data_IF_269274391145
#
_entry.id   IF_269274391145
#
_cell.length_a   1.000
_cell.length_b   1.000
_cell.length_c   1.000
_cell.angle_alpha   90.00
_cell.angle_beta   90.00
_cell.angle_gamma   90.00
#
_symmetry.space_group_name_H-M   'P 1'
#
loop_
_entity.id
_entity.type
_entity.pdbx_description
1 polymer ?
#
# COMPACT_ATOMS: atom_id res chain seq x y z
N UNK A 1 8.58 17.57 15.15
CA UNK A 1 7.22 17.36 14.08
C UNK A 1 7.94 15.55 13.60
N UNK A 2 6.89 14.82 13.59
CA UNK A 2 6.95 13.58 12.89
C UNK A 2 7.03 13.71 11.26
N UNK A 3 7.86 12.75 10.77
CA UNK A 3 8.43 12.99 9.32
C UNK A 3 6.71 12.40 8.53
N UNK A 4 6.04 11.28 8.97
CA UNK A 4 4.81 11.48 8.43
C UNK A 4 3.85 11.91 9.13
N UNK A 5 2.37 11.75 9.16
CA UNK A 5 1.45 12.13 9.46
C UNK A 5 1.60 11.38 10.73
N UNK A 6 0.94 11.60 11.82
CA UNK A 6 0.16 10.81 13.03
C UNK A 6 -0.67 9.74 12.45
N UNK A 7 -1.48 10.06 11.81
CA UNK A 7 -2.83 9.46 11.05
C UNK A 7 -2.19 8.21 10.75
N UNK A 8 -1.06 8.18 9.68
CA UNK A 8 -0.14 6.95 9.24
C UNK A 8 0.03 6.07 10.30
N UNK A 9 1.14 6.56 11.18
CA UNK A 9 1.37 6.09 12.11
C UNK A 9 0.63 5.36 13.15
N UNK A 10 -0.42 5.96 13.33
CA UNK A 10 -1.35 5.48 14.47
C UNK A 10 -2.43 3.95 13.49
N UNK A 11 -2.26 4.56 12.41
CA UNK A 11 -3.22 3.47 11.08
C UNK A 11 -2.34 2.13 11.18
N UNK A 12 -0.70 2.06 11.11
CA UNK A 12 -0.06 0.98 11.18
C UNK A 12 0.22 -0.06 12.35
N UNK A 13 0.24 1.06 13.15
CA UNK A 13 0.31 0.37 14.90
C UNK A 13 -0.95 -0.33 15.44
N UNK A 14 -2.06 0.44 14.68
CA UNK A 14 -3.19 -0.32 15.32
C UNK A 14 -3.04 -1.67 14.56
N UNK A 15 -2.94 -1.83 13.30
CA UNK A 15 -2.99 -3.03 12.10
C UNK A 15 -2.31 -4.00 12.99
N UNK A 16 -1.27 -3.96 13.82
CA UNK A 16 -0.38 -4.77 14.28
C UNK A 16 -0.56 -4.99 16.02
N UNK A 17 -1.23 -4.40 16.52
CA UNK A 17 -1.18 -4.08 18.25
C UNK A 17 -2.58 -4.15 18.95
N UNK A 18 -3.56 -4.40 17.73
CA UNK A 18 -4.89 -4.50 18.53
C UNK A 18 -5.01 -6.07 19.31
N UNK A 19 -4.12 -6.95 19.56
CA UNK A 19 -4.36 -7.96 20.39
C UNK A 19 -3.27 -8.69 21.96
N UNK A 20 -3.08 -9.44 22.01
CA UNK A 20 -2.17 -10.02 22.91
C UNK A 20 -0.73 -9.57 22.57
N UNK A 21 0.18 -8.73 23.67
CA UNK A 21 1.26 -8.66 23.00
C UNK A 21 2.03 -10.12 23.27
N UNK A 22 3.03 -10.99 22.69
CA UNK A 22 3.28 -12.06 22.79
C UNK A 22 5.20 -11.62 23.19
N UNK A 23 5.72 -10.75 22.02
CA UNK A 23 6.88 -10.55 22.57
C UNK A 23 6.96 -9.04 22.10
N UNK A 24 8.23 -7.88 22.96
CA UNK A 24 7.98 -6.85 22.64
C UNK A 24 9.47 -6.20 23.26
N UNK A 25 10.30 -5.85 22.39
CA UNK A 25 11.68 -5.16 22.18
C UNK A 25 11.71 -3.61 21.49
N UNK A 26 13.08 -2.98 21.72
CA UNK A 26 12.83 -1.97 21.07
C UNK A 26 13.35 -2.17 20.02
N UNK A 27 13.05 -3.07 19.13
CA UNK A 27 13.34 -3.23 17.91
C UNK A 27 12.42 -4.48 16.96
N UNK A 28 11.27 -5.17 17.81
CA UNK A 28 10.03 -6.10 17.20
C UNK A 28 9.46 -5.97 18.55
N UNK A 29 8.12 -5.99 17.64
CA UNK A 29 7.01 -6.16 18.42
C UNK A 29 5.97 -7.23 18.09
N UNK A 30 5.77 -8.30 18.53
CA UNK A 30 4.77 -9.47 18.11
C UNK A 30 3.38 -9.24 18.62
N UNK A 31 2.09 -8.95 18.24
CA UNK A 31 1.07 -9.58 18.75
C UNK A 31 0.42 -10.75 18.34
N UNK A 32 -0.52 -11.68 19.06
CA UNK A 32 -1.39 -12.22 18.66
C UNK A 32 -3.38 -11.90 18.90
N UNK A 33 -3.62 -11.58 17.56
CA UNK A 33 -5.03 -10.83 17.43
C UNK A 33 -5.95 -11.94 16.35
N UNK A 34 -6.96 -12.27 17.59
CA UNK A 34 -8.21 -13.20 16.87
C UNK A 34 -8.90 -12.76 15.91
N UNK A 35 -8.86 -11.45 15.50
CA UNK A 35 -9.72 -11.19 14.36
C UNK A 35 -8.97 -10.85 13.30
N UNK A 36 -7.74 -11.53 13.18
CA UNK A 36 -7.46 -11.18 11.32
C UNK A 36 -8.08 -12.00 10.61
N UNK A 37 -8.34 -11.59 9.46
CA UNK A 37 -9.14 -12.58 8.23
C UNK A 37 -7.74 -13.65 7.77
N UNK A 38 -8.48 -14.45 6.86
CA UNK A 38 -7.76 -15.52 6.55
C UNK A 38 -6.62 -15.45 5.66
N UNK A 39 -6.57 -14.19 4.76
CA UNK A 39 -5.68 -14.18 3.77
C UNK A 39 -4.68 -12.96 5.07
N UNK A 40 -4.87 -12.55 6.09
CA UNK A 40 -3.81 -11.45 6.87
C UNK A 40 -3.69 -12.29 8.09
N UNK A 41 -3.70 -13.87 8.46
CA UNK A 41 -3.60 -14.21 9.37
C UNK A 41 -2.49 -14.17 10.27
N UNK A 42 -1.03 -13.75 8.90
CA UNK A 42 0.26 -13.20 9.74
C UNK A 42 0.32 -12.20 8.80
N UNK A 43 0.83 -11.04 9.18
CA UNK A 43 1.08 -9.82 8.59
C UNK A 43 2.52 -9.35 8.98
N UNK A 44 3.44 -9.12 8.42
CA UNK A 44 5.17 -8.52 9.28
C UNK A 44 5.06 -6.69 8.39
N UNK A 45 5.46 -5.67 8.88
CA UNK A 45 5.74 -4.49 8.67
C UNK A 45 6.82 -4.42 9.45
N UNK A 46 8.23 -4.06 8.49
CA UNK A 46 9.39 -3.53 8.80
C UNK A 46 9.76 -2.18 8.23
N UNK A 47 9.88 -1.11 9.00
CA UNK A 47 10.11 -0.01 9.17
C UNK A 47 11.27 0.99 8.16
N UNK A 48 11.55 1.75 7.83
CA UNK A 48 12.36 2.35 7.49
C UNK A 48 13.72 3.06 8.42
N UNK A 49 13.49 2.94 9.67
CA UNK A 49 13.94 2.87 11.00
C UNK A 49 14.53 2.15 11.63
N UNK A 50 14.36 0.55 11.13
CA UNK A 50 14.60 -0.24 11.49
C UNK A 50 14.04 -1.03 12.84
N UNK A 51 12.77 -0.36 12.59
CA UNK A 51 11.71 -1.53 13.67
C UNK A 51 10.88 -2.75 12.85
N UNK A 52 10.46 -3.45 13.27
CA UNK A 52 9.66 -4.25 12.99
C UNK A 52 8.21 -4.62 13.87
N UNK A 53 7.44 -4.88 13.14
CA UNK A 53 5.77 -5.58 14.04
C UNK A 53 5.61 -6.45 12.82
N UNK A 54 5.29 -7.41 13.96
CA UNK A 54 3.77 -8.39 13.26
C UNK A 54 3.15 -8.84 14.16
N UNK A 55 1.67 -9.32 13.44
CA UNK A 55 0.79 -9.82 13.72
C UNK A 55 0.21 -11.12 13.47
N UNK A 56 -0.33 -12.02 14.01
CA UNK A 56 -0.48 -13.66 14.02
C UNK A 56 -1.40 -14.10 14.46
N UNK A 57 -2.66 -14.73 14.04
CA UNK A 57 -3.94 -15.54 14.81
C UNK A 57 -3.13 -15.99 16.10
N UNK A 58 -3.86 -16.48 16.93
CA UNK A 58 -3.21 -16.85 18.13
C UNK A 58 -3.30 -18.90 17.67
N UNK A 59 -3.86 -19.13 17.18
CA UNK A 59 -3.69 -20.41 17.20
C UNK A 59 -2.08 -20.78 15.76
N UNK A 60 -1.65 -19.90 15.04
CA UNK A 60 -0.80 -20.02 14.20
C UNK A 60 0.42 -19.43 15.57
N UNK A 61 0.56 -18.71 16.51
CA UNK A 61 1.17 -18.64 17.48
C UNK A 61 1.54 -19.53 18.02
N UNK A 62 0.61 -20.14 18.62
CA UNK A 62 0.64 -21.60 19.28
C UNK A 62 1.15 -22.66 18.39
N UNK A 63 1.17 -22.52 17.13
CA UNK A 63 1.63 -23.93 16.55
C UNK A 63 3.48 -23.60 16.04
N UNK A 64 3.63 -21.83 16.05
CA UNK A 64 4.40 -21.63 15.62
C UNK A 64 5.62 -21.69 17.04
N UNK A 65 4.98 -22.06 18.38
CA UNK A 65 5.64 -21.99 19.40
C UNK A 65 6.27 -20.81 20.51
N UNK A 66 5.44 -19.56 19.56
CA UNK A 66 5.81 -18.27 19.84
C UNK A 66 5.88 -17.73 21.34
N UNK A 67 4.81 -18.21 21.96
CA UNK A 67 4.60 -17.93 23.42
C UNK A 67 5.94 -18.01 24.04
N UNK A 68 6.23 -19.33 23.75
CA UNK A 68 8.18 -19.93 24.82
C UNK A 68 9.33 -19.47 24.43
N UNK A 69 9.49 -18.67 23.44
CA UNK A 69 10.42 -18.17 22.91
C UNK A 69 11.14 -16.90 23.82
N UNK A 70 12.47 -16.78 24.17
CA UNK A 70 12.94 -15.29 24.59
C UNK A 70 13.75 -14.67 23.64
N UNK A 71 13.63 -13.43 23.62
CA UNK A 71 14.54 -12.58 22.78
C UNK A 71 14.17 -13.11 21.31
N UNK A 72 13.09 -13.33 21.05
CA UNK A 72 12.08 -13.06 19.78
C UNK A 72 12.87 -12.61 18.99
N UNK A 73 13.85 -12.42 17.69
CA UNK A 73 14.25 -11.47 16.52
C UNK A 73 13.41 -11.64 15.21
N UNK A 74 13.37 -10.99 14.53
CA UNK A 74 12.19 -11.11 13.51
C UNK A 74 12.81 -11.83 12.33
N UNK A 75 14.24 -12.62 12.41
CA UNK A 75 14.65 -13.76 11.84
C UNK A 75 14.28 -15.05 12.51
N UNK A 76 14.02 -15.14 13.85
CA UNK A 76 13.85 -15.35 14.71
C UNK A 76 12.14 -16.44 14.71
N UNK A 77 11.33 -15.36 14.19
CA UNK A 77 9.95 -15.23 13.33
C UNK A 77 9.92 -15.66 12.55
N UNK A 78 10.23 -15.35 11.45
CA UNK A 78 9.99 -15.73 10.22
C UNK A 78 10.43 -17.17 10.09
N UNK A 79 11.65 -17.68 10.82
CA UNK A 79 11.97 -19.25 10.92
C UNK A 79 11.01 -20.14 11.97
N UNK A 80 10.59 -19.37 12.90
CA UNK A 80 9.32 -20.14 13.53
C UNK A 80 8.14 -20.56 12.99
N UNK A 81 7.82 -19.26 11.91
CA UNK A 81 6.81 -19.44 11.07
C UNK A 81 6.94 -20.61 10.03
N UNK A 82 8.19 -20.43 9.16
CA UNK A 82 8.51 -21.14 8.46
C UNK A 82 8.55 -22.89 8.79
N UNK A 83 8.75 -23.15 9.93
CA UNK A 83 9.00 -24.62 10.56
C UNK A 83 7.44 -25.37 11.41
N UNK A 84 6.56 -23.84 11.28
CA UNK A 84 5.19 -24.46 11.72
C UNK A 84 4.26 -24.81 9.80
N UNK A 85 5.38 -24.52 8.56
CA UNK A 85 4.39 -24.63 7.80
C UNK A 85 3.85 -23.09 6.91
N UNK A 86 4.39 -22.49 7.76
CA UNK A 86 3.57 -20.43 7.55
C UNK A 86 5.00 -20.25 6.22
N UNK A 87 4.09 -19.61 5.09
CA UNK A 87 4.82 -18.88 4.15
C UNK A 87 4.26 -17.76 3.84
N UNK A 88 5.69 -16.33 3.73
CA UNK A 88 4.76 -15.48 3.97
C UNK A 88 4.96 -14.98 2.37
N UNK A 89 4.03 -14.29 1.98
CA UNK A 89 4.12 -13.51 0.27
C UNK A 89 5.44 -12.73 0.20
N UNK A 90 6.17 -12.46 -0.88
CA UNK A 90 6.95 -11.16 -1.00
C UNK A 90 6.75 -9.79 -0.65
N UNK A 91 7.04 -9.34 0.16
CA UNK A 91 6.93 -7.76 0.23
C UNK A 91 6.39 -7.30 -0.39
N UNK A 92 5.40 -5.92 0.15
CA UNK A 92 5.32 -4.87 -0.95
C UNK A 92 5.88 -3.71 0.05
N UNK A 93 6.55 -2.69 -1.06
CA UNK A 93 7.03 -1.57 -0.47
C UNK A 93 5.65 -0.64 -0.24
N UNK A 94 5.57 0.21 1.04
CA UNK A 94 4.53 0.95 1.32
C UNK A 94 5.23 2.41 1.10
N UNK A 95 4.56 3.48 0.73
CA UNK A 95 5.09 4.92 0.27
C UNK A 95 4.14 5.94 1.02
N UNK A 96 4.30 6.74 1.83
CA UNK A 96 3.01 7.70 2.27
C UNK A 96 4.05 9.33 1.83
N UNK A 97 2.99 10.37 1.83
CA UNK A 97 3.75 11.75 1.51
C UNK A 97 4.42 11.51 3.56
N UNK A 98 5.24 12.57 2.89
CA UNK A 98 5.45 13.14 4.52
C UNK A 98 5.08 14.28 4.74
N UNK A 99 5.02 15.32 5.85
CA UNK A 99 4.60 16.33 6.47
C UNK A 99 5.15 17.41 5.54
N UNK A 100 6.46 17.39 5.03
CA UNK A 100 6.65 17.96 4.44
C UNK A 100 5.94 18.46 2.66
N UNK A 101 5.67 17.58 2.17
CA UNK A 101 4.93 17.34 0.77
C UNK A 101 4.19 17.57 0.75
N UNK A 102 2.99 17.15 1.95
CA UNK A 102 1.54 17.33 1.52
C UNK A 102 1.61 18.50 1.73
N UNK A 103 2.44 19.66 2.27
CA UNK A 103 2.62 20.91 2.28
C UNK A 103 2.73 21.43 0.80
N UNK A 104 3.33 20.88 0.28
CA UNK A 104 3.81 21.34 -0.85
C UNK A 104 2.71 20.93 -2.09
N UNK A 105 2.12 19.89 -2.10
CA UNK A 105 1.26 19.05 -2.80
C UNK A 105 -0.12 20.21 -2.14
N UNK A 106 -0.38 20.46 -1.49
CA UNK A 106 -1.34 21.50 -1.57
C UNK A 106 -1.41 22.47 -1.81
N UNK A 107 -0.10 22.82 -2.25
CA UNK A 107 0.09 24.19 -3.27
C UNK A 107 0.23 23.95 -4.61
N UNK A 108 0.02 22.82 -5.22
CA UNK A 108 0.00 22.67 -6.55
C UNK A 108 -1.20 22.99 -7.15
N UNK A 109 -1.21 24.18 -8.35
CA UNK A 109 -2.22 24.09 -8.76
C UNK A 109 -2.82 22.80 -9.45
N UNK A 110 -4.17 23.31 -9.93
CA UNK A 110 -4.82 22.00 -10.82
C UNK A 110 -3.89 21.88 -11.84
N UNK A 111 -3.46 20.48 -12.08
CA UNK A 111 -2.79 19.84 -13.14
C UNK A 111 -4.02 19.69 -14.80
N UNK A 112 -3.41 20.86 -15.59
CA UNK A 112 -3.96 20.04 -16.70
C UNK A 112 -3.80 19.32 -17.04
N UNK A 113 -4.97 18.61 -17.91
CA UNK A 113 -4.92 17.16 -18.61
C UNK A 113 -4.97 16.24 -17.27
N UNK A 114 -4.99 16.36 -16.35
CA UNK A 114 -5.97 15.68 -15.62
C UNK A 114 -7.24 15.97 -15.08
N UNK A 115 -8.12 14.66 -14.29
CA UNK A 115 -9.25 14.92 -14.09
C UNK A 115 -10.16 13.70 -13.46
N UNK A 116 -10.97 14.42 -12.60
CA UNK A 116 -11.63 13.28 -12.44
C UNK A 116 -12.47 12.61 -13.20
N UNK A 117 -12.91 11.02 -12.98
CA UNK A 117 -13.79 10.05 -13.68
C UNK A 117 -14.66 9.93 -13.19
N UNK A 118 -15.99 9.25 -13.99
CA UNK A 118 -17.12 9.19 -13.15
C UNK A 118 -17.67 7.76 -14.14
N UNK A 119 -18.34 7.08 -13.32
CA UNK A 119 -19.56 6.12 -14.30
C UNK A 119 -19.55 6.87 -15.87
N UNK A 120 -20.30 8.06 -15.92
CA UNK A 120 -20.31 8.33 -17.26
C UNK A 120 -18.92 8.30 -18.38
N UNK A 121 -18.05 7.79 -17.68
CA UNK A 121 -16.63 7.87 -18.69
C UNK A 121 -16.17 6.48 -18.48
N UNK A 122 -17.78 5.56 -18.53
CA UNK A 122 -17.30 3.42 -18.83
C UNK A 122 -16.85 3.29 -20.13
N UNK A 123 -17.15 4.05 -21.11
CA UNK A 123 -17.02 3.48 -22.79
C UNK A 123 -15.55 4.02 -23.00
N UNK A 124 -15.21 5.35 -22.57
CA UNK A 124 -13.61 5.74 -22.31
C UNK A 124 -12.63 5.00 -21.62
N UNK A 125 -13.24 4.42 -20.44
CA UNK A 125 -12.04 3.46 -19.43
C UNK A 125 -11.86 2.19 -19.89
N UNK A 126 -12.84 1.38 -20.39
CA UNK A 126 -13.27 0.29 -20.86
C UNK A 126 -12.17 0.29 -21.88
N UNK A 127 -12.38 0.89 -22.95
CA UNK A 127 -10.99 1.38 -24.10
C UNK A 127 -10.20 1.77 -23.69
N UNK A 128 -9.13 2.16 -22.92
CA UNK A 128 -8.30 2.57 -22.22
C UNK A 128 -7.64 0.98 -21.67
N UNK A 129 -8.54 0.62 -20.47
CA UNK A 129 -8.50 -1.03 -20.16
C UNK A 129 -7.74 -1.93 -21.79
N UNK A 130 -8.59 -2.02 -22.26
CA UNK A 130 -8.41 -3.00 -23.43
C UNK A 130 -7.71 -2.92 -24.09
N UNK A 131 -6.57 -1.53 -24.44
CA UNK A 131 -5.00 -1.50 -24.60
C UNK A 131 -3.91 -1.41 -23.56
N UNK A 132 -4.35 -1.93 -22.62
CA UNK A 132 -3.01 -1.94 -21.77
C UNK A 132 -3.01 -3.46 -21.96
N UNK A 133 -1.48 -4.14 -21.25
CA UNK A 133 -1.18 -5.08 -21.32
C UNK A 133 -2.09 -5.89 -19.94
N UNK A 134 -1.82 -7.47 -20.17
CA UNK A 134 -2.52 -7.94 -18.77
C UNK A 134 -1.93 -7.98 -17.93
N UNK A 135 -0.51 -8.31 -17.73
CA UNK A 135 0.50 -7.97 -16.38
C UNK A 135 0.32 -6.45 -16.35
N UNK A 136 0.13 -5.36 -17.07
CA UNK A 136 -0.46 -4.00 -16.60
C UNK A 136 -1.59 -4.03 -15.73
N UNK A 137 -2.66 -4.71 -16.15
CA UNK A 137 -4.11 -4.43 -15.82
C UNK A 137 -3.85 -5.42 -14.34
N UNK A 138 -3.22 -6.50 -14.14
CA UNK A 138 -3.51 -7.26 -13.13
C UNK A 138 -2.58 -6.72 -11.92
N UNK A 139 -1.42 -5.95 -12.19
CA UNK A 139 -0.74 -5.60 -11.60
C UNK A 139 -1.20 -3.94 -10.61
N UNK A 140 -1.89 -3.18 -11.48
CA UNK A 140 -2.10 -1.79 -11.15
C UNK A 140 -3.55 -1.10 -10.33
N UNK A 141 -4.49 -2.75 -10.18
CA UNK A 141 -5.52 -2.65 -9.47
C UNK A 141 -6.54 -1.38 -9.62
N UNK A 142 -6.65 -0.77 -10.94
CA UNK A 142 -7.29 0.25 -11.10
C UNK A 142 -8.89 0.10 -11.94
N UNK A 143 -9.99 0.34 -11.51
CA UNK A 143 -10.94 0.21 -11.28
C UNK A 143 -11.61 1.58 -11.02
N UNK A 144 -12.62 1.63 -12.67
CA UNK A 144 -13.98 3.21 -12.22
C UNK A 144 -14.87 3.29 -11.04
N UNK A 145 -15.25 2.08 -10.99
CA UNK A 145 -16.37 2.18 -9.42
C UNK A 145 -15.31 2.25 -8.05
N UNK A 146 -13.97 2.37 -7.96
CA UNK A 146 -13.49 2.39 -6.79
C UNK A 146 -13.43 3.90 -6.45
N UNK A 147 -13.40 3.91 -5.07
CA UNK A 147 -14.39 5.49 -4.31
C UNK A 147 -13.79 6.94 -4.79
N UNK A 148 -12.21 7.12 -5.42
CA UNK A 148 -11.79 8.25 -6.18
C UNK A 148 -10.97 7.48 -7.36
N UNK A 149 -11.63 8.04 -9.07
CA UNK A 149 -10.94 7.89 -10.10
C UNK A 149 -10.27 9.07 -10.85
N UNK A 150 -9.04 8.87 -11.11
CA UNK A 150 -8.62 9.82 -12.06
C UNK A 150 -8.00 9.74 -13.20
N UNK A 151 -8.33 10.65 -14.27
CA UNK A 151 -7.62 10.09 -15.63
C UNK A 151 -6.71 11.31 -16.45
N UNK A 152 -5.62 10.99 -16.58
CA UNK A 152 -4.99 11.80 -17.49
C UNK A 152 -4.90 11.76 -18.87
N UNK A 153 -4.97 12.81 -20.13
CA UNK A 153 -5.49 12.62 -20.93
C UNK A 153 -4.39 13.58 -22.40
N UNK A 154 -4.41 12.95 -23.28
CA UNK A 154 -3.34 13.51 -24.57
C UNK A 154 -4.08 13.55 -25.94
N UNK A 155 -4.82 14.21 -26.54
CA UNK A 155 -5.52 14.80 -27.79
C UNK A 155 -6.57 14.00 -27.05
N UNK A 156 -7.76 14.31 -26.29
CA UNK A 156 -8.85 13.67 -25.27
C UNK A 156 -8.72 11.95 -25.46
N UNK A 157 -7.60 11.52 -25.94
CA UNK A 157 -7.66 10.23 -25.28
C UNK A 157 -7.11 9.88 -23.71
N UNK A 158 -7.78 9.12 -23.02
CA UNK A 158 -7.21 8.66 -21.62
C UNK A 158 -6.11 7.43 -22.31
N UNK A 159 -4.46 8.06 -21.03
CA UNK A 159 -3.61 7.55 -21.41
C UNK A 159 -3.06 6.76 -19.82
N UNK A 160 -3.17 7.34 -18.83
CA UNK A 160 -3.28 7.25 -17.73
C UNK A 160 -4.28 7.28 -16.78
N UNK A 161 -4.96 6.22 -15.96
CA UNK A 161 -5.61 6.06 -14.65
C UNK A 161 -5.27 5.87 -13.63
N UNK A 162 -5.64 6.26 -12.96
CA UNK A 162 -5.30 6.05 -10.71
C UNK A 162 -6.52 6.24 -10.58
N UNK A 163 -6.85 5.20 -9.28
CA UNK A 163 -7.95 5.53 -8.40
C UNK A 163 -7.22 4.87 -7.13
N UNK A 164 -8.28 4.83 -6.07
CA UNK A 164 -8.17 4.78 -4.87
C UNK A 164 -9.22 4.10 -4.21
N UNK A 165 -8.91 3.96 -2.94
CA UNK A 165 -10.11 3.29 -2.19
C UNK A 165 -9.54 3.33 -0.85
N UNK A 166 -10.61 3.39 0.08
CA UNK A 166 -9.96 2.73 1.47
C UNK A 166 -9.62 1.81 1.91
N UNK A 167 -8.36 2.36 2.79
CA UNK A 167 -7.50 0.78 3.11
C UNK A 167 -7.83 0.08 4.89
N UNK A 168 -8.44 -1.11 4.97
CA UNK A 168 -8.15 -2.08 5.95
C UNK A 168 -9.27 -0.72 7.21
N UNK A 169 -10.50 -0.80 6.70
CA UNK A 169 -11.11 0.55 7.71
C UNK A 169 -10.34 1.33 8.01
N UNK A 170 -9.76 1.75 8.15
CA UNK A 170 -8.48 3.33 8.11
C UNK A 170 -8.87 4.64 7.45
N UNK A 171 -8.33 5.55 8.24
CA UNK A 171 -8.18 7.17 7.25
C UNK A 171 -7.10 6.86 6.46
N UNK A 172 -6.68 5.86 5.84
CA UNK A 172 -5.41 5.81 4.86
C UNK A 172 -5.95 4.85 3.12
N UNK A 173 -5.96 5.59 2.93
CA UNK A 173 -6.99 5.60 1.29
C UNK A 173 -5.42 4.67 0.31
N UNK A 174 -5.67 3.52 -0.06
CA UNK A 174 -4.50 3.04 -0.96
C UNK A 174 -4.85 2.99 -2.64
N UNK A 175 -3.61 3.35 -3.08
CA UNK A 175 -4.01 3.89 -4.55
C UNK A 175 -3.14 2.89 -5.59
N UNK A 176 -4.05 2.70 -7.08
CA UNK A 176 -3.70 2.12 -7.80
C UNK A 176 -3.07 2.96 -8.98
N UNK A 177 -2.27 2.40 -10.22
CA UNK A 177 -1.68 3.75 -10.93
C UNK A 177 -1.79 2.75 -12.45
N UNK A 178 -2.16 3.08 -13.39
CA UNK A 178 -1.75 2.27 -14.79
C UNK A 178 -1.54 3.27 -15.96
N UNK A 179 -0.66 3.17 -16.53
CA UNK A 179 -0.19 4.16 -17.87
C UNK A 179 0.06 3.05 -19.02
N UNK A 180 -0.57 3.53 -19.87
CA UNK A 180 -0.59 2.95 -21.69
C UNK A 180 0.95 2.92 -22.18
N UNK A 181 1.40 1.92 -22.62
CA UNK A 181 3.16 1.67 -22.75
C UNK A 181 3.34 2.59 -23.48
N UNK A 182 3.09 3.30 -24.84
CA UNK A 182 3.28 4.25 -25.53
C UNK A 182 3.69 5.86 -24.74
N UNK A 183 2.88 5.46 -23.70
CA UNK A 183 2.49 7.05 -22.65
C UNK A 183 3.26 7.08 -22.07
N UNK A 184 4.01 5.91 -21.54
CA UNK A 184 5.10 6.06 -20.33
C UNK A 184 6.48 6.93 -20.07
N UNK A 185 6.84 7.30 -19.41
CA UNK A 185 8.04 8.43 -19.20
C UNK A 185 7.38 9.89 -19.26
N UNK A 186 6.37 10.21 -19.27
CA UNK A 186 5.99 10.93 -20.33
C UNK A 186 4.75 12.14 -19.29
N UNK A 187 4.74 11.85 -17.88
CA UNK A 187 4.67 12.39 -16.70
C UNK A 187 3.32 12.12 -16.52
N UNK A 188 2.68 11.36 -17.67
CA UNK A 188 1.00 11.21 -16.80
C UNK A 188 0.47 10.65 -15.85
N UNK A 189 1.52 9.27 -15.28
CA UNK A 189 1.24 8.62 -13.51
C UNK A 189 1.44 10.04 -12.83
N UNK A 190 2.53 10.65 -12.40
CA UNK A 190 3.18 11.54 -11.70
C UNK A 190 1.76 12.52 -11.77
N UNK A 191 1.11 12.97 -12.87
CA UNK A 191 0.46 14.14 -12.83
C UNK A 191 -1.20 13.07 -11.75
N UNK A 192 -1.59 12.47 -12.22
CA UNK A 192 -2.54 11.34 -11.61
C UNK A 192 -2.23 11.45 -10.06
N UNK A 193 -1.68 10.98 -9.79
CA UNK A 193 -1.05 10.59 -8.34
C UNK A 193 -1.60 11.64 -7.56
N UNK A 194 -0.35 12.48 -8.04
CA UNK A 194 -0.51 14.02 -7.10
C UNK A 194 -1.94 14.50 -7.18
N UNK A 195 -3.20 14.81 -8.39
CA UNK A 195 -3.98 15.01 -8.14
C UNK A 195 -5.33 14.30 -7.54
N UNK A 196 -5.21 12.85 -7.34
CA UNK A 196 -6.01 12.21 -6.89
C UNK A 196 -5.72 12.06 -5.36
N UNK A 197 -4.54 12.23 -5.16
CA UNK A 197 -3.61 12.28 -3.62
C UNK A 197 -4.50 13.53 -3.02
N UNK A 198 -4.16 14.73 -3.77
CA UNK A 198 -4.65 16.20 -2.97
C UNK A 198 -6.53 15.79 -2.81
N UNK A 199 -6.73 15.59 -3.90
CA UNK A 199 -8.49 15.24 -3.64
C UNK A 199 -8.47 14.30 -2.20
N UNK A 200 -7.91 12.88 -2.17
CA UNK A 200 -8.40 12.31 -0.71
C UNK A 200 -7.64 12.96 0.61
N UNK A 201 -6.46 14.01 0.39
CA UNK A 201 -6.32 14.59 1.71
C UNK A 201 -8.13 15.91 1.64
N UNK A 202 -8.12 16.54 0.76
CA UNK A 202 -9.49 17.45 1.03
C UNK A 202 -10.54 16.51 1.69
N UNK A 203 -10.95 15.19 1.98
CA UNK A 203 -11.78 14.07 1.88
C UNK A 203 -11.27 13.83 3.32
N UNK A 204 -10.45 14.42 4.25
CA UNK A 204 -9.17 13.81 4.97
C UNK A 204 -8.85 12.41 5.40
N UNK A 205 -7.97 11.88 3.85
CA UNK A 205 -7.95 10.32 3.81
C UNK A 205 -6.29 10.64 3.51
N UNK A 206 -5.27 9.75 4.00
CA UNK A 206 -3.93 10.02 4.10
C UNK A 206 -4.01 8.87 2.89
N UNK A 207 -2.76 9.13 1.49
CA UNK A 207 -2.74 8.47 0.48
C UNK A 207 -1.64 7.19 1.14
N UNK A 208 -1.70 6.58 0.27
CA UNK A 208 -1.02 4.97 0.60
C UNK A 208 -0.77 4.36 -0.76
N UNK A 209 0.64 4.06 -1.23
CA UNK A 209 1.37 3.59 -2.76
C UNK A 209 1.82 2.27 -2.76
N UNK A 210 1.72 1.45 -3.34
CA UNK A 210 2.38 0.07 -2.63
C UNK A 210 2.96 -0.51 -4.05
N UNK A 211 3.85 -0.98 -3.83
CA UNK A 211 4.43 -2.14 -5.16
C UNK A 211 5.06 -3.20 -4.80
N UNK A 212 5.18 -4.09 -5.47
CA UNK A 212 6.41 -5.24 -5.36
C UNK A 212 8.11 -4.42 -5.51
N UNK A 213 8.35 -5.06 -4.51
CA UNK A 213 10.22 -4.70 -4.43
C UNK A 213 11.35 -4.42 -5.82
N UNK A 214 10.34 -5.42 -6.80
CA UNK A 214 11.80 -5.40 -7.70
C UNK A 214 10.67 -4.54 -9.02
N UNK A 215 9.44 -3.90 -8.07
CA UNK A 215 8.70 -2.91 -9.70
C UNK A 215 9.77 -1.80 -9.32
N UNK A 216 10.62 -1.49 -10.44
CA UNK A 216 11.45 -0.14 -10.59
C UNK A 216 10.40 0.64 -10.88
N UNK A 217 9.90 0.75 -12.36
CA UNK A 217 8.86 1.60 -12.50
C UNK A 217 8.12 1.93 -11.43
N UNK A 218 7.21 1.71 -10.69
CA UNK A 218 6.49 2.32 -9.47
C UNK A 218 7.28 2.71 -8.45
N UNK A 219 8.55 1.80 -7.92
CA UNK A 219 9.20 3.19 -7.43
C UNK A 219 10.31 3.92 -7.93
N UNK A 220 10.11 3.75 -8.92
CA UNK A 220 10.75 5.64 -9.40
C UNK A 220 9.47 6.40 -9.47
N UNK A 221 8.42 5.89 -9.46
CA UNK A 221 7.24 6.68 -10.01
C UNK A 221 7.08 7.54 -8.57
N UNK A 222 6.57 6.55 -7.12
CA UNK A 222 6.56 6.96 -6.36
C UNK A 222 7.80 8.08 -5.64
N UNK A 223 8.65 8.12 -5.95
CA UNK A 223 9.80 9.33 -5.72
C UNK A 223 9.40 10.15 -6.58
N UNK A 224 9.17 10.21 -7.46
CA UNK A 224 8.87 11.15 -8.66
C UNK A 224 7.38 12.41 -8.38
N UNK A 225 6.18 11.44 -7.75
CA UNK A 225 5.37 11.60 -7.31
C UNK A 225 5.59 12.72 -5.57
N UNK A 226 6.28 12.41 -5.01
CA UNK A 226 6.93 13.05 -3.69
C UNK A 226 6.56 11.62 -2.63
N UNK A 227 6.43 10.67 -2.99
CA UNK A 227 6.37 9.55 -1.68
C UNK A 227 7.38 9.45 -1.46
N UNK A 228 7.91 8.90 -0.04
CA UNK A 228 8.64 8.28 0.39
C UNK A 228 8.05 7.05 1.01
N UNK A 229 9.05 5.99 1.14
CA UNK A 229 9.56 4.74 1.65
C UNK A 229 9.35 4.77 3.31
N UNK A 230 8.02 4.47 3.66
CA UNK A 230 7.69 3.88 4.85
C UNK A 230 8.27 2.75 5.69
N UNK A 231 7.93 1.97 4.53
CA UNK A 231 8.69 0.27 5.33
C UNK A 231 8.48 -0.57 3.91
N UNK A 232 8.31 -2.09 4.48
CA UNK A 232 8.09 -3.24 3.62
C UNK A 232 6.62 -3.77 4.59
N UNK A 233 6.02 -4.68 3.74
CA UNK A 233 4.65 -4.85 4.44
C UNK A 233 4.46 -6.36 3.95
N UNK A 234 4.41 -7.85 4.36
CA UNK A 234 4.73 -9.02 4.09
C UNK A 234 3.01 -9.04 4.81
N UNK A 235 2.32 -10.33 4.20
CA UNK A 235 1.16 -11.10 4.27
C UNK A 235 1.79 -12.83 4.28
N UNK A 236 0.47 -13.26 4.63
CA UNK A 236 0.36 -15.00 4.67
C UNK A 236 0.59 -15.14 2.96
N UNK A 237 1.15 -16.15 2.58
CA UNK A 237 1.11 -16.42 0.69
C UNK A 237 -0.60 -17.35 0.87
N UNK A 238 -1.33 -17.22 -0.19
CA UNK A 238 -2.31 -18.34 -0.32
C UNK A 238 -1.51 -19.21 -0.48
N UNK A 239 -0.38 -19.63 -1.01
CA UNK A 239 0.07 -21.12 -0.97
C UNK A 239 0.77 -21.98 0.39
N UNK A 240 0.83 -20.91 1.69
CA UNK A 240 0.55 -21.20 2.82
C UNK A 240 -0.22 -22.29 3.59
N UNK A 241 0.24 -23.29 4.05
CA UNK A 241 -0.82 -24.34 4.49
C UNK A 241 -1.47 -23.94 5.78
N UNK A 242 -2.59 -24.11 5.83
CA UNK A 242 -3.52 -23.48 6.84
C UNK A 242 -3.05 -23.65 8.21
#
# INVERSE_FOLDING_TARGET
MSYFSQTIVDFWRAQFLNGDILHSDDNFTVAADPDLDEDCRVMVLETIDGRAMAVVTPELAARAGLRKRQGLSIAGFRHALDGAGVMLHGADRIYHFTEAEKKRLALDEPVVGSRRLSAEDAALFSGFQAQASEKGLAGASVELDHWLVFGSFEQDRLVCAGSMYPWMNGRVADLGVLTLEPYRGKGHARKVVRSISRHAWDLGYEPQYRCQLDNAASILLAGKAGLELFGTWEVVSPDSAA
#
